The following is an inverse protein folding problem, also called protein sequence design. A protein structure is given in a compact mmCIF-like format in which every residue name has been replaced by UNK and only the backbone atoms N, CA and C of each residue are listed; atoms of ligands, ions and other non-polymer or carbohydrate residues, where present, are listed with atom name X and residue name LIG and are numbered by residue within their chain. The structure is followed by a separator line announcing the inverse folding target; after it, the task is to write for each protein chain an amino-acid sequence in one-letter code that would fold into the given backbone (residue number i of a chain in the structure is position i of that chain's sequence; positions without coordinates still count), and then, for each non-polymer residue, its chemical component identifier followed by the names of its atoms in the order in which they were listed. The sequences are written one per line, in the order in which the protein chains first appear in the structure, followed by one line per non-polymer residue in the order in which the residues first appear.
data_IF_714538169910
#
_entry.id   IF_714538169910
#
_cell.length_a   1.000
_cell.length_b   1.000
_cell.length_c   1.000
_cell.angle_alpha   90.00
_cell.angle_beta   90.00
_cell.angle_gamma   90.00
#
_symmetry.space_group_name_H-M   'P 1'
#
loop_
_entity.id
_entity.type
_entity.pdbx_description
1 polymer ?
#
# COMPACT_ATOMS: atom_id res chain seq x y z
N UNK A 1 38.17 39.74 -5.65
CA UNK A 1 36.37 38.90 -6.36
C UNK A 1 36.99 37.63 -4.92
N UNK A 2 35.93 37.11 -3.87
CA UNK A 2 35.72 36.40 -2.85
C UNK A 2 34.83 35.41 -3.92
N UNK A 3 34.66 34.24 -3.63
CA UNK A 3 33.94 33.36 -2.21
C UNK A 3 34.53 31.67 -2.17
N UNK A 4 34.43 32.07 -0.12
CA UNK A 4 34.57 31.30 0.15
C UNK A 4 33.49 29.78 0.54
N UNK A 5 33.87 28.82 0.45
CA UNK A 5 33.28 27.68 0.53
C UNK A 5 33.26 26.15 0.92
N UNK A 6 34.34 25.98 2.39
CA UNK A 6 34.89 25.20 2.48
C UNK A 6 33.44 23.71 3.09
N UNK A 7 33.36 23.18 2.91
CA UNK A 7 32.53 21.36 3.04
C UNK A 7 33.50 20.49 3.66
N UNK A 8 33.91 20.52 4.86
CA UNK A 8 34.45 19.30 5.74
C UNK A 8 33.32 18.75 6.14
N UNK A 9 32.90 17.33 5.97
CA UNK A 9 31.61 16.64 6.50
C UNK A 9 32.90 15.20 6.98
N UNK A 10 32.29 15.67 8.94
CA UNK A 10 32.71 14.60 9.45
C UNK A 10 32.24 13.66 9.77
N UNK A 11 32.35 12.64 9.44
CA UNK A 11 31.70 11.43 9.31
C UNK A 11 32.49 10.87 11.02
N UNK A 12 31.35 11.16 11.97
CA UNK A 12 31.42 10.41 13.65
C UNK A 12 31.04 9.22 13.50
N UNK A 13 31.24 8.05 13.46
CA UNK A 13 30.53 6.79 13.48
C UNK A 13 30.57 6.83 14.89
N UNK A 14 29.35 7.04 15.68
CA UNK A 14 28.82 6.75 16.80
C UNK A 14 28.48 4.58 17.04
N UNK A 15 29.43 4.38 17.80
CA UNK A 15 29.44 3.44 17.88
C UNK A 15 28.73 2.83 19.15
N UNK A 16 27.64 2.80 18.85
CA UNK A 16 26.33 2.14 19.72
C UNK A 16 26.07 0.33 20.33
N UNK A 17 27.09 0.53 21.11
CA UNK A 17 27.14 -1.19 21.53
C UNK A 17 25.85 -1.19 22.06
N UNK A 18 24.81 -2.12 21.44
CA UNK A 18 23.09 -1.98 21.73
C UNK A 18 23.33 -3.65 22.29
N UNK A 19 23.01 -4.32 23.51
CA UNK A 19 22.70 -5.79 23.89
C UNK A 19 21.60 -6.22 23.60
N UNK A 20 21.62 -7.18 23.18
CA UNK A 20 20.48 -7.95 22.38
C UNK A 20 19.11 -7.64 22.29
N UNK A 21 18.12 -7.47 21.58
CA UNK A 21 16.87 -8.19 21.45
C UNK A 21 16.77 -7.88 19.56
N UNK A 22 15.77 -8.28 19.45
CA UNK A 22 15.69 -8.56 17.92
C UNK A 22 15.41 -7.97 16.80
N UNK A 23 16.36 -8.39 16.17
CA UNK A 23 16.22 -7.56 14.62
C UNK A 23 15.67 -6.58 14.43
N UNK A 24 15.58 -4.88 14.77
CA UNK A 24 14.71 -4.08 14.44
C UNK A 24 14.60 -4.38 12.87
N UNK A 25 13.55 -3.78 11.74
CA UNK A 25 13.54 -4.20 10.69
C UNK A 25 14.50 -2.97 9.88
N UNK A 26 15.20 -3.81 9.24
CA UNK A 26 16.11 -2.90 8.24
C UNK A 26 15.56 -1.82 7.68
N UNK A 27 15.11 -0.49 7.98
CA UNK A 27 15.05 0.80 7.39
C UNK A 27 16.52 1.15 6.59
N UNK A 28 16.00 0.54 5.46
CA UNK A 28 17.47 1.25 4.03
C UNK A 28 16.71 2.68 4.29
N UNK A 29 18.18 3.37 4.70
CA UNK A 29 17.43 4.84 4.78
C UNK A 29 17.47 5.23 3.41
N UNK A 30 17.81 5.15 2.23
CA UNK A 30 18.09 5.21 0.45
C UNK A 30 16.41 5.45 -0.40
N UNK A 31 15.53 4.87 0.82
CA UNK A 31 14.13 4.78 -0.11
C UNK A 31 13.04 5.81 0.81
N UNK A 32 12.64 7.12 0.03
CA UNK A 32 11.66 7.86 0.77
C UNK A 32 10.48 7.07 1.39
N UNK A 33 9.74 6.91 2.58
CA UNK A 33 8.44 7.13 2.69
C UNK A 33 7.81 7.52 1.60
N UNK A 34 6.98 6.32 1.25
CA UNK A 34 5.36 6.69 0.04
C UNK A 34 4.28 6.42 1.05
N UNK A 35 3.50 7.64 1.32
CA UNK A 35 2.07 7.32 2.14
C UNK A 35 1.27 7.89 1.27
N UNK A 36 1.37 8.14 -0.03
CA UNK A 36 0.44 9.08 -1.18
C UNK A 36 -0.53 7.99 -1.36
N UNK A 37 -1.81 8.46 -0.46
CA UNK A 37 -3.14 7.13 -0.73
C UNK A 37 -3.54 6.93 -2.32
N UNK A 38 -3.00 7.52 -3.13
CA UNK A 38 -3.09 7.20 -4.35
C UNK A 38 -2.25 6.25 -4.69
N UNK A 39 -1.18 6.46 -4.72
CA UNK A 39 -0.16 5.44 -5.04
C UNK A 39 0.25 3.87 -4.23
N UNK A 40 -0.68 4.34 -3.33
CA UNK A 40 -0.23 2.97 -2.40
C UNK A 40 -1.81 2.50 -1.97
N UNK A 41 -3.42 2.84 -2.46
CA UNK A 41 -4.05 2.55 -3.03
C UNK A 41 -3.78 1.49 -4.59
N UNK A 42 -3.11 2.39 -5.81
CA UNK A 42 -2.21 1.50 -7.04
C UNK A 42 -1.57 0.52 -6.30
N UNK A 43 -0.37 0.62 -5.81
CA UNK A 43 0.49 -0.52 -5.24
C UNK A 43 -0.74 -1.98 -4.55
N UNK A 44 -1.81 -2.18 -3.81
CA UNK A 44 -2.66 -2.55 -3.62
C UNK A 44 -3.43 -3.31 -4.54
N UNK A 45 -3.83 -2.63 -5.65
CA UNK A 45 -4.37 -3.03 -6.85
C UNK A 45 -3.56 -3.89 -7.50
N UNK A 46 -2.51 -3.30 -7.82
CA UNK A 46 -1.42 -3.83 -8.60
C UNK A 46 -1.14 -5.61 -8.12
N UNK A 47 -0.98 -5.51 -6.46
CA UNK A 47 -0.76 -6.95 -5.80
C UNK A 47 -1.71 -7.39 -5.82
N UNK A 48 -2.83 -7.18 -5.45
CA UNK A 48 -3.74 -8.04 -5.17
C UNK A 48 -4.67 -8.27 -5.97
N UNK A 49 -4.97 -7.72 -7.31
CA UNK A 49 -5.71 -8.17 -8.29
C UNK A 49 -5.21 -9.69 -8.82
N UNK A 50 -6.49 -10.56 -8.84
CA UNK A 50 -5.68 -11.23 -9.15
C UNK A 50 -6.69 -12.30 -10.73
N UNK A 51 -7.16 -11.25 -11.47
CA UNK A 51 -8.02 -11.12 -12.63
C UNK A 51 -8.06 -9.75 -13.19
N UNK A 52 -8.53 -9.91 -14.44
CA UNK A 52 -8.65 -8.46 -15.08
C UNK A 52 -10.39 -8.49 -14.85
N UNK A 53 -10.68 -7.98 -13.31
CA UNK A 53 -11.87 -7.49 -13.36
C UNK A 53 -12.27 -5.68 -12.83
N UNK A 54 -12.79 -5.54 -13.06
CA UNK A 54 -12.80 -3.93 -13.13
C UNK A 54 -13.43 -3.72 -11.26
N UNK A 55 -14.55 -4.49 -11.04
CA UNK A 55 -15.04 -4.47 -9.39
C UNK A 55 -14.29 -4.81 -8.70
N UNK A 56 -13.22 -6.23 -8.65
CA UNK A 56 -12.20 -6.30 -7.90
C UNK A 56 -11.06 -5.01 -7.85
N UNK A 57 -10.70 -4.50 -9.00
CA UNK A 57 -9.96 -3.72 -8.92
C UNK A 57 -10.26 -2.57 -7.85
N UNK A 58 -11.87 -1.60 -7.89
CA UNK A 58 -12.48 -1.20 -7.92
C UNK A 58 -12.62 -1.06 -6.21
N UNK A 59 -12.94 -2.53 -5.66
CA UNK A 59 -13.09 -2.54 -4.67
C UNK A 59 -11.76 -3.06 -2.95
N UNK A 60 -10.43 -3.65 -4.46
CA UNK A 60 -9.35 -3.30 -3.30
C UNK A 60 -8.98 -2.19 -3.67
N UNK A 61 -9.26 -1.27 -4.66
CA UNK A 61 -8.61 0.30 -4.12
C UNK A 61 -9.72 1.25 -3.36
N UNK A 62 -11.43 0.85 -3.14
CA UNK A 62 -12.02 1.53 -1.64
C UNK A 62 -11.60 0.40 -0.63
N UNK A 63 -10.85 -0.78 -0.39
CA UNK A 63 -10.30 -1.06 0.83
C UNK A 63 -8.89 -0.41 0.95
N UNK A 64 -8.29 0.05 0.26
CA UNK A 64 -7.00 0.35 0.70
C UNK A 64 -7.08 2.51 1.01
N UNK A 65 -8.00 2.74 0.02
CA UNK A 65 -8.84 4.57 0.58
C UNK A 65 -8.80 4.34 1.84
N UNK A 66 -9.89 3.56 2.23
CA UNK A 66 -10.70 3.85 3.93
C UNK A 66 -9.54 3.67 4.92
N UNK A 67 -8.01 2.89 4.51
CA UNK A 67 -6.89 3.24 5.52
C UNK A 67 -6.60 4.43 5.87
N UNK A 68 -7.26 5.59 5.08
CA UNK A 68 -6.39 6.94 4.77
C UNK A 68 -7.71 7.77 5.57
N UNK A 69 -8.47 7.30 6.13
CA UNK A 69 -9.63 7.77 6.46
C UNK A 69 -9.33 8.29 7.85
N UNK A 70 -9.05 9.47 8.25
CA UNK A 70 -8.85 10.23 9.57
C UNK A 70 -7.48 10.27 10.25
N UNK A 71 -6.30 9.30 9.10
CA UNK A 71 -4.91 9.24 9.91
C UNK A 71 -3.81 9.30 9.05
N UNK A 72 -2.60 9.39 9.18
CA UNK A 72 -1.18 9.46 8.44
C UNK A 72 -1.39 7.64 7.58
N UNK A 73 -2.20 7.39 6.88
CA UNK A 73 -2.11 6.29 6.14
C UNK A 73 -0.94 5.49 6.02
N UNK A 74 -1.25 4.04 5.61
CA UNK A 74 -0.24 2.86 5.90
C UNK A 74 1.53 3.59 4.88
N UNK A 75 2.50 3.26 5.15
CA UNK A 75 3.59 2.92 4.56
C UNK A 75 3.84 1.76 2.98
N UNK A 76 3.71 2.00 2.24
CA UNK A 76 3.70 1.01 0.85
C UNK A 76 4.95 1.16 0.56
N UNK A 77 5.81 1.86 0.52
CA UNK A 77 7.41 1.79 -0.08
C UNK A 77 7.91 0.42 -0.33
N UNK A 78 7.98 -0.58 0.70
CA UNK A 78 8.45 -2.17 0.58
C UNK A 78 7.94 -2.48 -0.61
N UNK A 79 6.67 -2.64 -0.60
CA UNK A 79 5.90 -3.06 -1.44
C UNK A 79 5.69 -2.28 -3.33
N UNK A 80 5.75 -1.12 -3.15
CA UNK A 80 6.24 -0.27 -4.35
C UNK A 80 7.59 -1.05 -4.50
N UNK A 81 8.66 -0.60 -3.81
CA UNK A 81 10.06 -1.22 -4.14
C UNK A 81 10.16 -2.44 -4.78
N UNK A 82 9.56 -3.37 -4.10
CA UNK A 82 8.95 -5.01 -4.71
C UNK A 82 8.40 -5.21 -6.20
N UNK A 83 7.59 -4.47 -6.54
CA UNK A 83 6.79 -4.15 -7.73
C UNK A 83 7.64 -3.53 -8.86
N UNK A 84 8.95 -2.55 -8.45
CA UNK A 84 9.95 -1.79 -9.31
C UNK A 84 11.00 -2.92 -9.67
N UNK A 85 11.24 -3.58 -8.09
CA UNK A 85 12.18 -4.67 -8.93
C UNK A 85 12.24 -5.98 -9.35
N UNK A 86 10.88 -6.58 -9.69
CA UNK A 86 10.22 -7.53 -10.17
C UNK A 86 9.87 -7.05 -12.02
N UNK A 87 10.13 -5.67 -12.25
CA UNK A 87 9.65 -5.63 -13.41
C UNK A 87 8.35 -4.80 -13.38
N UNK A 88 8.14 -4.06 -13.80
CA UNK A 88 6.65 -3.09 -13.24
C UNK A 88 5.88 -3.57 -14.75
N UNK A 89 4.67 -4.04 -15.02
CA UNK A 89 3.75 -4.09 -15.75
C UNK A 89 3.05 -2.31 -16.07
N UNK A 90 3.36 -1.42 -17.22
CA UNK A 90 3.39 -0.27 -17.19
C UNK A 90 1.70 -0.29 -17.41
N UNK A 91 1.20 -1.23 -18.05
CA UNK A 91 -0.31 -1.22 -18.10
C UNK A 91 -1.43 -1.79 -17.22
N UNK A 92 -0.44 -2.54 -16.73
CA UNK A 92 -1.25 -3.19 -15.05
C UNK A 92 -1.29 -1.95 -13.95
N UNK A 93 -0.28 -1.42 -14.18
CA UNK A 93 0.27 -0.23 -13.46
C UNK A 93 -0.72 0.76 -13.57
N UNK A 94 -0.87 1.46 -14.73
CA UNK A 94 -1.91 2.18 -14.92
C UNK A 94 -3.43 2.21 -14.98
N UNK A 95 -3.90 0.15 -15.33
CA UNK A 95 -5.55 0.39 -14.71
C UNK A 95 -5.61 0.24 -13.43
N UNK A 96 -3.97 0.01 -12.22
CA UNK A 96 -4.61 0.07 -11.18
C UNK A 96 -4.70 1.18 -10.46
N UNK A 97 -3.84 2.48 -11.57
CA UNK A 97 -4.64 3.83 -11.18
C UNK A 97 -5.46 4.24 -11.60
N UNK A 98 -6.41 4.10 -12.23
CA UNK A 98 -7.97 4.11 -13.18
C UNK A 98 -9.06 4.01 -12.26
N UNK A 99 -8.65 2.68 -11.77
CA UNK A 99 -9.12 2.12 -10.81
C UNK A 99 -9.73 2.82 -9.23
N UNK A 100 -8.31 3.25 -8.77
CA UNK A 100 -8.39 3.80 -7.92
C UNK A 100 -8.80 5.70 -7.91
N UNK A 101 -8.34 6.35 -8.95
CA UNK A 101 -9.19 7.47 -9.19
C UNK A 101 -10.51 7.25 -9.68
N UNK A 102 -11.23 6.37 -10.14
CA UNK A 102 -12.70 6.49 -10.65
C UNK A 102 -13.22 5.84 -9.12
N UNK A 103 -12.67 5.27 -8.48
CA UNK A 103 -13.32 5.22 -6.82
C UNK A 103 -12.96 6.45 -5.51
N UNK A 104 -12.20 7.13 -5.89
CA UNK A 104 -12.27 8.14 -5.36
C UNK A 104 -12.69 9.40 -6.02
N UNK A 105 -12.62 9.76 -7.10
CA UNK A 105 -14.29 10.72 -8.06
C UNK A 105 -15.33 9.99 -7.60
N UNK A 106 -15.90 8.87 -7.12
CA UNK A 106 -16.80 8.72 -7.23
C UNK A 106 -17.56 8.26 -8.31
N UNK A 107 -17.01 7.74 -9.88
CA UNK A 107 -17.46 7.64 -11.01
C UNK A 107 -17.56 6.29 -11.20
N UNK A 108 -17.35 5.49 -9.94
CA UNK A 108 -17.33 3.96 -9.71
C UNK A 108 -18.14 4.01 -8.51
N UNK A 109 -19.13 3.17 -8.81
CA UNK A 109 -20.21 3.04 -7.49
C UNK A 109 -19.78 1.54 -7.30
N UNK A 110 -18.99 1.18 -5.88
CA UNK A 110 -18.37 0.24 -5.12
C UNK A 110 -19.75 -0.27 -4.55
N UNK A 111 -20.38 -1.53 -4.40
CA UNK A 111 -21.44 -2.04 -3.84
C UNK A 111 -21.48 -1.38 -2.11
N UNK A 112 -22.35 -1.51 -1.78
CA UNK A 112 -22.53 -0.34 -0.42
C UNK A 112 -22.02 -1.80 0.16
N UNK A 113 -22.51 -3.02 0.37
CA UNK A 113 -21.90 -4.03 1.08
C UNK A 113 -20.19 -4.48 1.45
N UNK A 114 -19.34 -3.80 0.10
CA UNK A 114 -18.47 -3.34 0.15
C UNK A 114 -17.61 -1.58 0.57
N UNK A 115 -18.52 -1.01 0.76
CA UNK A 115 -18.67 0.69 1.16
C UNK A 115 -17.33 0.77 2.31
N UNK A 116 -17.50 -0.26 2.90
CA UNK A 116 -16.43 -0.19 4.65
C UNK A 116 -15.55 -1.21 4.78
N UNK A 117 -15.30 -1.82 3.52
CA UNK A 117 -14.12 -2.48 3.48
C UNK A 117 -12.85 -2.04 3.90
N UNK A 118 -11.69 -2.84 4.75
CA UNK A 118 -10.81 -2.28 4.83
C UNK A 118 -9.43 -3.52 4.85
N UNK A 119 -9.70 -4.50 4.48
CA UNK A 119 -9.03 -5.61 4.39
C UNK A 119 -9.23 -6.26 3.36
N UNK A 120 -8.21 -6.68 2.84
CA UNK A 120 -8.77 -7.84 1.46
C UNK A 120 -8.06 -9.67 2.31
N UNK A 121 -9.15 -10.54 1.96
CA UNK A 121 -8.83 -11.86 2.47
C UNK A 121 -8.82 -12.78 1.20
N UNK A 122 -7.76 -13.78 1.23
CA UNK A 122 -7.31 -14.47 0.33
C UNK A 122 -8.38 -15.91 0.62
N UNK A 123 -9.68 -16.20 0.04
CA UNK A 123 -10.29 -17.36 0.23
C UNK A 123 -9.64 -18.77 -0.34
N UNK A 124 -9.03 -19.56 0.09
CA UNK A 124 -9.77 -20.04 1.66
C UNK A 124 -8.59 -20.47 2.17
N UNK A 125 -7.84 -19.93 3.34
CA UNK A 125 -7.28 -20.67 4.51
C UNK A 125 -7.41 -20.13 5.91
N UNK A 126 -7.84 -18.88 5.79
CA UNK A 126 -8.08 -17.85 6.93
C UNK A 126 -9.28 -18.15 7.69
N UNK A 127 -10.28 -18.60 7.24
CA UNK A 127 -11.77 -18.36 8.04
C UNK A 127 -11.74 -18.38 10.10
N UNK A 128 -10.85 -18.02 10.54
CA UNK A 128 -11.20 -17.60 11.89
C UNK A 128 -10.88 -15.99 12.03
N UNK A 129 -12.39 -15.44 11.77
CA UNK A 129 -12.74 -14.24 11.61
C UNK A 129 -14.23 -13.91 11.69
N UNK A 130 -14.75 -12.69 12.20
CA UNK A 130 -15.70 -12.25 11.17
C UNK A 130 -16.02 -12.25 9.69
N UNK A 131 -16.89 -12.71 8.95
CA UNK A 131 -17.11 -13.25 7.97
C UNK A 131 -16.85 -11.74 7.38
N UNK A 132 -16.34 -12.04 5.43
CA UNK A 132 -16.32 -11.11 4.90
C UNK A 132 -17.63 -10.52 4.56
N UNK A 133 -18.04 -9.41 4.58
CA UNK A 133 -18.40 -8.10 4.30
C UNK A 133 -19.01 -8.62 2.51
N UNK A 134 -18.01 -8.39 1.84
CA UNK A 134 -18.50 -8.86 0.18
C UNK A 134 -17.36 -10.09 0.03
N UNK A 135 -17.91 -10.47 -1.35
CA UNK A 135 -16.93 -11.52 -1.77
C UNK A 135 -16.81 -10.79 -3.90
N UNK A 136 -15.77 -10.58 -4.11
CA UNK A 136 -15.62 -10.09 -5.79
C UNK A 136 -14.51 -10.75 -6.13
N UNK A 137 -14.61 -11.85 -7.44
CA UNK A 137 -13.73 -12.34 -8.77
C UNK A 137 -13.18 -13.02 -7.40
N UNK A 138 -13.33 -14.04 -6.19
CA UNK A 138 -12.88 -15.28 -5.33
C UNK A 138 -12.14 -14.83 -4.57
N UNK A 139 -12.04 -13.17 -3.79
CA UNK A 139 -11.25 -12.48 -3.27
C UNK A 139 -12.65 -12.27 -2.31
N UNK A 140 -12.10 -12.16 -0.44
CA UNK A 140 -13.32 -11.82 -0.04
C UNK A 140 -12.79 -10.56 0.74
N UNK A 141 -13.70 -9.55 0.89
CA UNK A 141 -13.26 -7.98 2.01
C UNK A 141 -13.86 -8.49 3.28
N UNK A 142 -13.10 -7.39 4.41
CA UNK A 142 -13.75 -7.38 5.43
C UNK A 142 -13.71 -5.72 5.70
N UNK A 143 -13.96 -5.41 6.71
CA UNK A 143 -14.12 -4.36 7.77
C UNK A 143 -13.76 -5.04 8.96
N UNK A 144 -12.23 -4.73 9.34
CA UNK A 144 -11.56 -4.91 10.80
C UNK A 144 -11.73 -3.59 11.54
N UNK A 145 -12.38 -3.61 12.63
CA UNK A 145 -12.18 -2.43 13.91
C UNK A 145 -10.91 -2.94 14.54
N UNK A 146 -10.09 -2.14 14.56
CA UNK A 146 -9.11 -2.12 15.63
C UNK A 146 -9.34 -1.47 16.74
#
# INVERSE_FOLDING_TARGET
MAILGLYALIATAIVVRGTGHDPAPVVDPGIPTVTQPRVCAAVAVYSQATIYDWSQHAVIARAALNLYQGETGPDCSPDLAKILRGGLDTLRWQRALDAVDAVDSGSYDVPLACARVNRVVHVPHDAVGPGPQCVIAGLAFAEVRS
#
